data_IF_356975776168
#
_entry.id   IF_356975776168
#
_cell.length_a   1.000
_cell.length_b   1.000
_cell.length_c   1.000
_cell.angle_alpha   90.00
_cell.angle_beta   90.00
_cell.angle_gamma   90.00
#
_symmetry.space_group_name_H-M   'P 1'
#
loop_
_entity.id
_entity.type
_entity.pdbx_description
1 polymer ?
#
# COMPACT_ATOMS: atom_id res chain seq x y z
N UNK A 1 -13.42 18.80 24.46
CA UNK A 1 -13.82 17.28 25.13
C UNK A 1 -12.34 15.75 24.52
N UNK A 2 -12.04 15.50 25.38
CA UNK A 2 -11.05 14.62 25.10
C UNK A 2 -11.47 13.17 24.84
N UNK A 3 -11.83 12.58 23.86
CA UNK A 3 -12.03 11.61 23.27
C UNK A 3 -11.75 10.17 23.70
N UNK A 4 -10.39 10.52 23.82
CA UNK A 4 -10.03 9.04 24.62
C UNK A 4 -10.66 8.78 26.23
N UNK A 5 -10.60 10.38 27.08
CA UNK A 5 -10.74 9.60 28.19
C UNK A 5 -12.02 9.20 27.91
N UNK A 6 -12.84 9.85 27.57
CA UNK A 6 -14.42 9.75 27.46
C UNK A 6 -14.79 8.54 27.22
N UNK A 7 -14.20 8.01 25.96
CA UNK A 7 -14.68 6.86 25.31
C UNK A 7 -13.87 5.19 25.79
N UNK A 8 -12.77 5.54 26.69
CA UNK A 8 -11.74 4.29 27.27
C UNK A 8 -12.75 3.51 28.40
N UNK A 9 -13.66 3.55 29.05
CA UNK A 9 -14.27 3.32 29.66
C UNK A 9 -15.92 3.34 30.10
N UNK A 10 -16.12 3.77 28.46
CA UNK A 10 -18.23 3.22 28.27
C UNK A 10 -18.45 2.05 29.06
N UNK A 11 -19.41 2.01 30.12
CA UNK A 11 -20.07 0.56 29.97
C UNK A 11 -21.38 0.53 29.75
N UNK A 12 -21.71 1.53 28.81
CA UNK A 12 -22.63 1.27 28.37
C UNK A 12 -23.15 1.78 26.68
N UNK A 13 -23.15 0.94 26.13
CA UNK A 13 -22.86 1.45 24.54
C UNK A 13 -23.95 2.00 24.12
N UNK A 14 -25.45 1.56 24.82
CA UNK A 14 -26.33 2.03 24.24
C UNK A 14 -27.09 3.25 24.78
N UNK A 15 -26.08 4.17 25.00
CA UNK A 15 -26.49 5.49 25.71
C UNK A 15 -26.32 6.51 24.66
N UNK A 16 -27.61 6.98 24.20
CA UNK A 16 -27.61 7.81 23.01
C UNK A 16 -26.83 9.49 23.15
N UNK A 17 -26.03 10.06 24.19
CA UNK A 17 -25.76 11.21 24.62
C UNK A 17 -24.16 10.72 23.65
N UNK A 18 -23.23 9.50 23.91
CA UNK A 18 -22.58 9.28 23.45
C UNK A 18 -22.74 9.42 21.85
N UNK A 19 -23.62 9.25 21.10
CA UNK A 19 -23.75 9.66 19.75
C UNK A 19 -23.35 11.03 19.10
N UNK A 20 -24.34 11.79 20.22
CA UNK A 20 -24.20 13.30 20.49
C UNK A 20 -22.81 14.11 20.36
N UNK A 21 -22.04 13.43 21.78
CA UNK A 21 -20.54 13.72 21.87
C UNK A 21 -19.54 13.27 20.56
N UNK A 22 -20.22 12.47 19.47
CA UNK A 22 -19.34 12.51 18.87
C UNK A 22 -19.76 12.97 17.44
N UNK A 23 -21.04 13.46 17.58
CA UNK A 23 -21.49 14.30 16.53
C UNK A 23 -21.38 15.45 16.23
N UNK A 24 -21.16 16.01 17.74
CA UNK A 24 -20.58 17.49 17.97
C UNK A 24 -19.10 17.46 17.48
N UNK A 25 -18.54 16.64 18.02
CA UNK A 25 -16.96 16.38 17.45
C UNK A 25 -16.84 16.20 16.08
N UNK A 26 -17.51 15.84 15.48
CA UNK A 26 -17.49 16.03 13.30
C UNK A 26 -17.79 17.46 13.18
N UNK A 27 -18.80 18.15 13.81
CA UNK A 27 -19.22 19.44 13.56
C UNK A 27 -17.93 20.62 13.46
N UNK A 28 -17.17 19.93 14.61
CA UNK A 28 -16.07 20.80 15.18
C UNK A 28 -15.25 20.70 13.96
N UNK A 29 -14.85 19.31 13.20
CA UNK A 29 -14.06 19.02 12.63
C UNK A 29 -14.33 19.29 11.19
N UNK A 30 -15.54 19.10 10.80
CA UNK A 30 -16.25 20.05 9.74
C UNK A 30 -15.92 21.65 9.16
N UNK A 31 -16.18 22.19 10.70
CA UNK A 31 -15.88 23.64 10.71
C UNK A 31 -14.88 24.01 10.43
N UNK A 32 -13.42 23.54 10.92
CA UNK A 32 -12.67 23.77 10.90
C UNK A 32 -11.78 23.11 9.62
N UNK A 33 -12.68 22.27 8.99
CA UNK A 33 -12.21 21.97 7.37
C UNK A 33 -12.53 23.20 6.71
N UNK A 34 -13.92 23.34 6.42
CA UNK A 34 -14.44 24.96 6.03
C UNK A 34 -14.04 26.17 5.92
N UNK A 35 -13.14 26.61 7.47
CA UNK A 35 -12.57 27.68 7.70
C UNK A 35 -11.31 27.52 6.33
N UNK A 36 -10.91 26.34 6.82
CA UNK A 36 -9.66 26.19 5.88
C UNK A 36 -9.53 26.27 3.91
N UNK A 37 -10.79 25.73 3.95
CA UNK A 37 -11.26 25.49 2.57
C UNK A 37 -11.37 27.08 2.27
N UNK A 38 -12.28 27.90 3.09
CA UNK A 38 -12.32 29.58 2.90
C UNK A 38 -10.91 30.25 2.37
N UNK A 39 -10.52 29.78 3.68
CA UNK A 39 -8.94 30.55 3.01
C UNK A 39 -8.23 30.03 2.13
N UNK A 40 -8.37 29.22 1.66
CA UNK A 40 -7.86 28.89 0.06
C UNK A 40 -8.58 29.43 -1.19
N UNK A 41 -9.94 29.68 -0.74
CA UNK A 41 -10.81 30.08 -1.91
C UNK A 41 -10.74 31.64 -2.23
N UNK A 42 -10.21 32.26 -1.12
CA UNK A 42 -10.02 33.61 -0.95
C UNK A 42 -8.78 33.83 -1.56
N UNK A 43 -7.65 33.31 -1.69
CA UNK A 43 -6.44 32.88 -2.54
C UNK A 43 -6.56 32.64 -4.02
N UNK A 44 -7.83 32.12 -4.20
CA UNK A 44 -7.78 31.83 -5.90
C UNK A 44 -6.73 32.26 -6.80
N UNK A 45 -7.83 34.35 -6.67
CA UNK A 45 -6.85 34.65 -7.57
C UNK A 45 -5.68 34.72 -7.90
N UNK A 46 -4.55 34.31 -6.90
CA UNK A 46 -3.26 34.52 -6.91
C UNK A 46 -2.80 33.00 -7.75
N UNK A 47 -3.72 32.17 -7.58
CA UNK A 47 -3.06 30.42 -8.05
C UNK A 47 -3.39 30.35 -9.18
N UNK A 48 -2.56 30.87 -9.74
CA UNK A 48 -1.85 30.56 -11.34
C UNK A 48 -0.67 29.77 -11.33
N UNK A 49 -0.77 29.14 -12.15
CA UNK A 49 0.48 27.84 -12.90
C UNK A 49 1.49 28.76 -13.67
N UNK A 50 2.23 29.10 -12.90
CA UNK A 50 3.27 29.72 -13.78
C UNK A 50 4.68 28.73 -13.98
N UNK A 51 4.65 27.13 -13.81
CA UNK A 51 5.09 26.35 -14.18
C UNK A 51 5.11 25.61 -15.23
N UNK A 52 6.49 24.89 -15.81
CA UNK A 52 6.29 24.08 -16.27
C UNK A 52 5.35 22.85 -16.14
N UNK A 53 4.60 22.18 -16.93
CA UNK A 53 3.74 20.82 -16.36
C UNK A 53 4.06 19.69 -16.85
N UNK A 54 4.71 18.66 -16.92
CA UNK A 54 4.65 17.42 -17.46
C UNK A 54 2.97 17.26 -18.29
N UNK A 55 3.23 16.62 -19.65
CA UNK A 55 1.46 16.17 -19.95
C UNK A 55 1.15 15.28 -19.11
N UNK A 56 1.52 14.30 -18.15
CA UNK A 56 0.45 13.77 -17.33
C UNK A 56 0.48 14.68 -15.64
N UNK A 57 0.65 15.56 -15.61
CA UNK A 57 0.18 16.79 -14.86
C UNK A 57 -0.72 17.27 -15.16
N UNK A 58 -1.22 17.91 -16.27
CA UNK A 58 -1.91 18.41 -17.01
C UNK A 58 -3.24 18.08 -16.78
N UNK A 59 -3.67 16.99 -15.57
CA UNK A 59 -4.93 16.79 -15.32
C UNK A 59 -5.68 17.32 -14.62
N UNK A 60 -7.54 17.79 -15.33
CA UNK A 60 -8.87 18.32 -14.93
C UNK A 60 -9.08 17.89 -13.69
N UNK A 61 -8.74 16.48 -13.37
CA UNK A 61 -9.33 15.35 -12.76
C UNK A 61 -8.58 15.28 -11.06
N UNK A 62 -8.52 15.36 -10.04
CA UNK A 62 -7.92 15.06 -8.79
C UNK A 62 -8.25 13.29 -8.34
N UNK A 63 -9.54 13.00 -8.73
CA UNK A 63 -9.62 11.97 -8.19
C UNK A 63 -9.64 10.70 -9.05
N UNK A 64 -9.48 10.75 -10.10
CA UNK A 64 -9.22 9.72 -11.32
C UNK A 64 -7.65 9.58 -11.73
N UNK A 65 -7.24 8.52 -11.47
CA UNK A 65 -6.47 7.95 -12.17
C UNK A 65 -5.79 8.44 -13.88
N UNK A 66 -4.97 8.69 -14.27
CA UNK A 66 -4.27 9.28 -15.54
C UNK A 66 -4.70 7.94 -16.34
N UNK A 67 -5.91 7.76 -17.80
CA UNK A 67 -5.90 6.96 -18.86
C UNK A 67 -4.49 6.87 -19.88
N UNK A 68 -3.95 6.36 -20.09
CA UNK A 68 -2.37 6.38 -20.71
C UNK A 68 -3.51 5.66 -22.13
N UNK A 69 -3.91 6.10 -23.18
CA UNK A 69 -4.20 5.31 -24.68
C UNK A 69 -3.32 5.03 -25.31
N UNK A 70 -2.37 5.55 -25.42
CA UNK A 70 -0.76 5.76 -26.18
C UNK A 70 0.37 5.22 -25.54
N UNK A 71 1.06 4.55 -25.63
CA UNK A 71 2.59 4.24 -24.47
C UNK A 71 3.85 4.71 -25.68
N UNK A 72 2.92 5.64 -26.29
CA UNK A 72 4.51 6.47 -27.37
C UNK A 72 5.43 7.95 -27.25
N UNK A 73 4.08 8.12 -25.58
CA UNK A 73 5.15 9.53 -24.89
C UNK A 73 5.82 9.21 -24.75
N UNK A 74 7.22 10.41 -25.10
CA UNK A 74 8.72 10.10 -24.00
C UNK A 74 9.03 10.01 -23.29
N UNK A 75 7.85 11.43 -22.67
CA UNK A 75 7.94 11.46 -20.78
C UNK A 75 7.46 10.32 -19.94
N UNK A 76 7.95 9.48 -19.63
CA UNK A 76 7.30 8.43 -18.64
C UNK A 76 7.15 9.18 -16.95
N UNK A 77 6.46 8.98 -16.48
CA UNK A 77 5.71 9.09 -15.02
C UNK A 77 6.11 8.03 -14.20
N UNK A 78 6.40 7.55 -12.90
CA UNK A 78 6.44 7.07 -11.68
C UNK A 78 5.29 6.26 -11.41
N UNK A 79 5.20 4.82 -11.53
CA UNK A 79 3.62 4.18 -11.07
C UNK A 79 3.85 3.37 -9.85
N UNK A 80 5.46 3.19 -9.41
CA UNK A 80 5.19 2.82 -7.73
C UNK A 80 5.66 3.53 -6.84
N UNK A 81 5.22 3.04 -5.68
CA UNK A 81 5.03 4.12 -4.05
C UNK A 81 5.67 5.38 -4.28
N UNK A 82 5.31 6.23 -3.88
CA UNK A 82 6.31 7.23 -3.53
C UNK A 82 7.43 7.51 -2.65
N UNK A 83 8.75 7.47 -2.86
CA UNK A 83 9.77 6.98 -1.95
C UNK A 83 9.80 8.81 -0.90
N UNK A 84 11.48 7.95 -0.41
CA UNK A 84 11.51 8.91 0.83
C UNK A 84 11.53 10.46 0.11
N UNK A 85 12.76 10.41 -0.24
CA UNK A 85 12.84 11.65 -1.32
C UNK A 85 11.84 13.00 -2.24
N UNK A 86 11.02 12.07 -2.61
CA UNK A 86 9.77 12.31 -3.21
C UNK A 86 8.66 12.83 -2.13
N UNK A 87 9.23 12.01 -1.08
CA UNK A 87 7.90 12.81 0.03
C UNK A 87 8.43 13.91 0.63
N UNK A 88 9.99 14.04 1.10
CA UNK A 88 10.71 15.15 1.39
C UNK A 88 10.24 16.32 0.78
N UNK A 89 10.29 15.83 -0.68
CA UNK A 89 10.10 17.43 -1.85
C UNK A 89 8.35 17.87 -1.56
N UNK A 90 7.48 16.59 -1.58
CA UNK A 90 6.31 16.90 -1.51
C UNK A 90 5.81 17.65 0.01
N UNK A 91 6.85 17.49 0.85
CA UNK A 91 6.63 18.58 2.23
C UNK A 91 7.48 19.79 1.65
N UNK A 92 8.67 19.58 1.67
CA UNK A 92 8.97 21.11 0.89
C UNK A 92 8.62 22.08 0.45
N UNK A 93 7.48 21.59 -0.92
CA UNK A 93 6.46 21.91 -1.52
C UNK A 93 5.48 22.75 -0.85
N UNK A 94 5.10 21.39 0.05
CA UNK A 94 3.97 22.78 0.93
C UNK A 94 4.58 23.44 2.40
N UNK A 95 5.46 23.40 2.78
CA UNK A 95 6.30 24.61 3.40
C UNK A 95 6.50 26.03 2.34
N UNK A 96 6.68 25.61 0.95
CA UNK A 96 6.95 26.63 0.39
C UNK A 96 5.74 27.11 0.07
N UNK A 97 4.21 26.36 -0.40
CA UNK A 97 3.16 26.77 -0.91
C UNK A 97 2.20 27.77 0.54
N UNK A 98 2.49 27.35 1.57
CA UNK A 98 2.36 27.51 2.84
C UNK A 98 2.86 29.29 2.83
N UNK A 99 3.72 29.95 2.84
CA UNK A 99 4.53 30.53 2.82
C UNK A 99 4.26 31.65 1.58
N UNK A 100 4.04 31.32 0.54
CA UNK A 100 3.76 31.71 -0.96
C UNK A 100 2.12 32.23 -0.77
N UNK A 101 1.29 31.57 -0.16
CA UNK A 101 0.07 31.91 -0.51
C UNK A 101 -0.58 32.20 0.98
N UNK A 102 0.56 32.52 2.30
CA UNK A 102 -0.27 32.58 3.84
C UNK A 102 -1.13 31.88 3.70
N UNK A 103 -0.73 30.62 4.37
CA UNK A 103 -1.98 29.76 4.55
C UNK A 103 -1.58 28.65 5.77
N UNK A 104 -2.24 28.53 6.95
CA UNK A 104 -1.81 27.86 7.93
C UNK A 104 -0.83 26.48 7.50
N UNK A 105 -0.64 26.06 8.58
CA UNK A 105 -0.24 24.46 8.88
C UNK A 105 -1.34 23.60 8.72
N UNK A 106 -1.92 23.33 7.84
CA UNK A 106 -3.27 22.86 8.31
C UNK A 106 -3.56 21.47 7.29
N UNK A 107 -2.49 20.62 6.35
CA UNK A 107 -2.39 19.84 5.89
C UNK A 107 -3.89 18.76 5.50
N UNK A 108 -4.27 18.67 7.22
CA UNK A 108 -4.98 17.57 7.58
C UNK A 108 -6.44 18.08 6.75
N UNK A 109 -6.65 19.32 7.30
CA UNK A 109 -8.16 20.05 6.46
C UNK A 109 -8.47 19.58 5.29
N UNK A 110 -7.13 20.27 4.39
CA UNK A 110 -6.84 20.07 2.89
C UNK A 110 -7.47 18.57 2.34
N UNK A 111 -6.80 17.66 3.40
CA UNK A 111 -6.85 16.23 3.23
C UNK A 111 -8.17 15.30 3.43
N UNK A 112 -8.85 16.06 4.28
CA UNK A 112 -10.07 15.48 4.96
C UNK A 112 -11.13 16.37 3.76
N UNK A 113 -10.78 17.30 3.69
CA UNK A 113 -12.29 17.65 2.38
C UNK A 113 -12.22 16.87 1.29
N UNK A 114 -13.03 15.95 1.10
CA UNK A 114 -13.08 14.87 -0.08
C UNK A 114 -14.52 14.43 -0.14
N UNK A 115 -14.86 14.32 -1.61
CA UNK A 115 -16.06 13.94 -2.43
C UNK A 115 -17.34 15.25 -1.75
N UNK A 116 -16.67 15.74 -1.02
CA UNK A 116 -18.03 17.22 -0.82
C UNK A 116 -18.92 17.28 -1.95
N UNK A 117 -20.12 17.71 -2.06
CA UNK A 117 -21.25 17.70 -3.41
C UNK A 117 -20.47 18.88 -4.20
N UNK A 118 -19.84 19.83 -3.81
CA UNK A 118 -19.51 20.96 -4.63
C UNK A 118 -17.82 20.46 -5.11
N UNK A 119 -17.32 19.44 -4.95
CA UNK A 119 -15.89 18.84 -5.17
C UNK A 119 -16.17 17.92 -6.23
N UNK A 120 -17.48 17.66 -6.54
CA UNK A 120 -17.43 16.18 -7.36
C UNK A 120 -17.62 16.82 -8.56
N UNK A 121 -17.95 18.17 -9.36
CA UNK A 121 -17.44 18.93 -10.72
C UNK A 121 -16.00 19.64 -10.87
N UNK A 122 -15.67 19.48 -11.60
CA UNK A 122 -14.09 19.79 -12.09
C UNK A 122 -14.19 21.10 -12.11
N UNK A 123 -15.47 21.88 -12.26
CA UNK A 123 -15.53 23.25 -12.71
C UNK A 123 -15.73 24.16 -11.29
N UNK A 124 -15.92 23.82 -10.19
CA UNK A 124 -16.36 24.45 -9.11
C UNK A 124 -15.22 25.11 -7.98
N UNK A 125 -15.36 26.37 -8.06
CA UNK A 125 -13.64 27.04 -7.45
C UNK A 125 -13.21 25.87 -5.84
N UNK A 126 -13.58 25.18 -5.44
CA UNK A 126 -12.90 24.35 -4.49
C UNK A 126 -12.31 23.37 -5.30
N UNK A 127 -12.33 22.21 -6.52
CA UNK A 127 -11.71 21.84 -7.04
C UNK A 127 -11.11 22.39 -7.93
N UNK A 128 -10.75 23.38 -8.10
CA UNK A 128 -9.81 24.46 -9.14
C UNK A 128 -8.75 24.06 -7.94
N UNK A 129 -9.10 24.97 -6.42
CA UNK A 129 -7.91 25.30 -5.96
C UNK A 129 -7.38 23.96 -4.93
N UNK A 130 -8.33 22.85 -4.83
CA UNK A 130 -7.52 21.97 -4.31
C UNK A 130 -6.30 21.34 -5.42
N UNK A 131 -6.96 20.96 -7.17
CA UNK A 131 -6.42 20.64 -8.13
C UNK A 131 -4.97 22.22 -8.40
N UNK A 132 -4.93 22.98 -8.21
CA UNK A 132 -3.77 23.81 -7.91
C UNK A 132 -2.94 23.60 -6.86
N UNK A 133 -3.31 23.00 -5.47
CA UNK A 133 -2.61 22.69 -4.45
C UNK A 133 -1.64 21.69 -4.62
N UNK A 134 -2.63 21.02 -4.76
CA UNK A 134 -1.61 19.20 -5.71
C UNK A 134 -0.81 19.30 -6.54
N UNK A 135 -0.94 20.61 -7.96
CA UNK A 135 -0.28 20.30 -8.50
C UNK A 135 0.86 21.41 -8.14
N UNK A 136 0.96 21.89 -7.09
CA UNK A 136 1.93 22.52 -6.70
C UNK A 136 2.61 22.26 -6.13
N UNK A 137 1.99 20.85 -5.36
CA UNK A 137 2.72 19.60 -4.55
C UNK A 137 3.49 18.24 -5.40
N UNK A 138 3.12 18.60 -6.63
CA UNK A 138 3.76 17.67 -7.50
C UNK A 138 5.12 18.37 -8.35
N UNK A 139 5.25 19.71 -7.98
CA UNK A 139 5.96 20.24 -8.61
C UNK A 139 7.74 19.35 -8.65
N UNK A 140 8.64 19.09 -9.59
CA UNK A 140 9.78 18.67 -9.51
C UNK A 140 9.58 16.85 -9.68
N UNK A 141 8.74 16.34 -9.59
CA UNK A 141 8.08 15.19 -9.60
C UNK A 141 7.80 14.13 -10.34
N UNK A 142 8.55 13.39 -11.03
CA UNK A 142 7.97 12.64 -11.66
C UNK A 142 6.98 11.38 -11.60
N UNK A 143 5.92 12.09 -11.13
CA UNK A 143 4.35 11.74 -10.50
C UNK A 143 3.15 12.70 -11.65
N UNK A 144 1.83 11.24 -11.13
CA UNK A 144 0.79 12.33 -11.76
C UNK A 144 -0.32 13.45 -10.99
N UNK A 145 -0.69 14.34 -10.31
CA UNK A 145 -1.42 15.13 -9.76
C UNK A 145 -2.19 13.91 -9.08
N UNK A 146 -2.96 13.03 -9.50
CA UNK A 146 -3.84 11.90 -9.15
C UNK A 146 -2.77 10.97 -8.02
N UNK A 147 -1.46 10.99 -8.07
CA UNK A 147 -0.68 10.01 -7.27
C UNK A 147 -0.03 10.88 -6.00
N UNK A 148 0.46 12.50 -6.35
CA UNK A 148 0.21 13.08 -5.26
C UNK A 148 -0.55 13.50 -3.87
N UNK A 149 -2.07 13.44 -4.83
CA UNK A 149 -3.25 13.69 -4.17
C UNK A 149 -3.51 12.93 -3.29
N UNK A 150 -3.32 10.98 -4.08
CA UNK A 150 -3.66 10.19 -3.23
C UNK A 150 -2.45 9.74 -1.77
N UNK A 151 -1.32 10.19 -2.53
CA UNK A 151 -0.05 10.46 -1.05
C UNK A 151 -0.74 10.89 -0.05
N UNK A 152 -0.72 12.49 -0.52
CA UNK A 152 -1.26 13.92 0.43
C UNK A 152 -2.50 13.16 1.64
N UNK A 153 -3.55 12.74 1.06
CA UNK A 153 -5.01 12.05 1.24
C UNK A 153 -4.40 10.62 2.88
N UNK A 154 -3.40 9.82 2.46
CA UNK A 154 -3.14 8.65 3.15
C UNK A 154 -2.79 9.19 4.32
N UNK A 155 -1.45 10.43 3.82
CA UNK A 155 -0.18 10.58 5.18
C UNK A 155 -1.08 11.72 6.12
N UNK A 156 -2.14 12.50 5.30
CA UNK A 156 -2.25 13.92 6.31
C UNK A 156 -4.23 13.54 6.37
N UNK A 157 -4.91 12.96 5.77
CA UNK A 157 -6.53 12.64 6.37
C UNK A 157 -6.30 11.84 6.60
N UNK A 158 -5.61 10.37 7.19
CA UNK A 158 -5.88 9.11 7.77
C UNK A 158 -4.37 8.30 8.58
N UNK A 159 -3.98 9.73 9.20
CA UNK A 159 -2.67 9.64 10.15
C UNK A 159 -2.35 8.50 10.96
N UNK A 160 -3.68 7.96 11.68
CA UNK A 160 -3.63 6.88 12.22
C UNK A 160 -3.73 5.30 11.26
N UNK A 161 -2.49 4.88 11.98
CA UNK A 161 -2.41 3.87 11.15
C UNK A 161 -2.13 2.39 12.21
N UNK A 162 -2.28 0.81 11.84
CA UNK A 162 -2.14 -0.44 13.09
C UNK A 162 -3.53 -0.57 13.29
N UNK A 163 -2.82 -1.26 14.53
CA UNK A 163 -4.36 -1.65 15.20
C UNK A 163 -5.37 -0.70 16.12
N UNK A 164 -6.12 -1.12 16.07
CA UNK A 164 -7.67 -0.17 17.18
C UNK A 164 -7.10 -0.37 18.54
N UNK A 165 -7.36 0.68 19.28
CA UNK A 165 -7.62 0.47 20.56
C UNK A 165 -8.54 0.49 21.25
N UNK A 166 -8.82 -0.03 22.42
CA UNK A 166 -9.88 -0.22 23.20
C UNK A 166 -11.22 0.91 22.68
N UNK A 167 -10.78 1.81 22.79
CA UNK A 167 -11.44 3.25 22.64
C UNK A 167 -11.97 3.58 21.04
N UNK A 168 -10.81 3.15 20.03
CA UNK A 168 -11.74 3.02 19.18
C UNK A 168 -12.92 2.24 18.61
N UNK A 169 -12.06 0.73 19.28
CA UNK A 169 -13.04 -0.59 19.35
C UNK A 169 -15.06 -0.09 19.73
N UNK A 170 -14.71 0.88 20.89
CA UNK A 170 -15.74 1.33 21.30
C UNK A 170 -16.33 2.62 20.76
N UNK A 171 -15.98 2.83 19.99
CA UNK A 171 -16.44 4.43 19.08
C UNK A 171 -17.15 3.41 18.15
N UNK A 172 -16.53 2.81 17.49
CA UNK A 172 -17.26 1.73 16.68
C UNK A 172 -18.38 1.01 17.25
N UNK A 173 -17.97 0.21 18.05
CA UNK A 173 -19.55 -0.31 18.74
C UNK A 173 -20.97 0.78 18.72
N UNK A 174 -20.86 1.59 19.53
CA UNK A 174 -21.79 2.79 19.64
C UNK A 174 -22.20 3.28 17.87
N UNK A 175 -21.62 3.39 17.19
CA UNK A 175 -21.82 3.94 16.01
C UNK A 175 -22.57 2.66 15.35
N UNK A 176 -22.33 1.51 15.47
CA UNK A 176 -22.87 -0.15 15.09
C UNK A 176 -24.20 -0.12 15.97
N UNK A 177 -23.96 0.46 16.81
CA UNK A 177 -25.55 0.39 17.54
C UNK A 177 -26.64 1.57 17.13
N UNK A 178 -26.13 2.79 17.45
CA UNK A 178 -26.98 3.62 16.99
C UNK A 178 -27.06 3.97 15.47
N UNK A 179 -26.30 3.44 14.48
CA UNK A 179 -26.60 3.17 13.16
C UNK A 179 -27.25 5.03 12.73
N UNK A 180 -25.56 5.25 12.77
CA UNK A 180 -25.81 6.82 12.29
C UNK A 180 -25.54 6.83 10.74
N UNK A 181 -26.45 7.76 9.70
CA UNK A 181 -26.27 7.61 8.49
C UNK A 181 -24.70 7.32 7.64
N UNK A 182 -24.01 6.86 7.12
CA UNK A 182 -23.05 6.65 6.25
C UNK A 182 -22.11 6.16 7.86
N UNK A 183 -21.65 5.57 8.26
CA UNK A 183 -21.40 4.97 9.37
C UNK A 183 -19.85 4.82 8.67
N UNK A 184 -19.41 4.80 8.12
CA UNK A 184 -18.16 4.27 7.60
C UNK A 184 -17.51 5.32 7.45
N UNK A 185 -17.98 6.49 6.84
CA UNK A 185 -16.97 7.96 6.63
C UNK A 185 -17.28 8.72 7.88
N UNK A 186 -18.55 8.50 8.57
CA UNK A 186 -18.31 9.14 9.97
C UNK A 186 -17.66 8.66 10.44
N UNK A 187 -17.25 7.25 10.89
CA UNK A 187 -16.13 6.68 11.96
C UNK A 187 -14.51 7.35 11.27
N UNK A 188 -14.08 7.38 9.88
CA UNK A 188 -13.07 7.56 9.28
C UNK A 188 -12.67 8.89 9.38
N UNK A 189 -13.89 9.80 9.78
CA UNK A 189 -13.76 11.47 9.63
C UNK A 189 -13.01 11.79 11.35
N UNK A 190 -13.97 10.93 12.19
CA UNK A 190 -14.10 11.22 13.81
C UNK A 190 -12.84 10.31 14.04
N UNK A 191 -12.21 9.20 13.67
CA UNK A 191 -11.10 8.22 13.96
C UNK A 191 -9.77 8.99 13.35
N UNK A 192 -10.17 9.27 12.24
CA UNK A 192 -8.86 9.70 11.29
C UNK A 192 -8.16 8.70 10.87
N UNK A 193 -9.25 7.73 10.42
CA UNK A 193 -8.62 6.33 10.17
C UNK A 193 -8.48 5.67 8.72
N UNK A 194 -8.54 5.27 7.63
CA UNK A 194 -8.68 5.09 6.16
C UNK A 194 -10.26 4.24 6.55
N UNK A 195 -11.30 4.28 5.75
CA UNK A 195 -12.81 4.02 5.46
C UNK A 195 -12.68 2.69 5.06
N UNK A 196 -11.66 2.03 4.22
CA UNK A 196 -11.64 0.67 4.08
C UNK A 196 -10.76 -0.52 5.64
N UNK A 197 -10.47 0.15 6.47
CA UNK A 197 -10.00 -0.39 7.24
C UNK A 197 -10.90 -0.37 8.44
N UNK A 198 -11.71 0.38 8.71
CA UNK A 198 -13.10 0.92 9.15
C UNK A 198 -13.48 -0.32 8.35
N UNK A 199 -14.23 -0.43 7.42
CA UNK A 199 -15.25 -1.09 6.55
C UNK A 199 -14.97 -2.87 7.12
N UNK A 200 -13.49 -2.47 6.67
CA UNK A 200 -13.14 -4.51 7.12
C UNK A 200 -13.11 -4.65 8.56
N UNK A 201 -13.18 -3.84 9.48
CA UNK A 201 -13.28 -4.24 11.38
C UNK A 201 -15.02 -4.07 11.12
N UNK A 202 -15.67 -3.27 10.60
CA UNK A 202 -16.85 -3.76 10.51
C UNK A 202 -17.54 -4.84 10.23
N UNK A 203 -17.09 -5.74 9.07
CA UNK A 203 -17.56 -6.95 8.61
C UNK A 203 -17.33 -7.97 9.67
N UNK A 204 -15.97 -7.90 10.40
CA UNK A 204 -15.13 -8.54 11.57
C UNK A 204 -16.17 -8.59 12.87
N UNK A 205 -17.16 -7.34 12.80
CA UNK A 205 -17.70 -7.20 14.12
C UNK A 205 -19.39 -8.13 13.70
N UNK A 206 -19.27 -8.07 12.51
CA UNK A 206 -20.61 -8.69 12.46
C UNK A 206 -20.78 -10.28 12.12
N UNK A 207 -19.47 -10.56 11.18
CA UNK A 207 -19.55 -11.97 10.51
C UNK A 207 -18.70 -12.28 11.61
N UNK A 208 -17.60 -12.02 12.39
CA UNK A 208 -16.64 -12.35 13.29
C UNK A 208 -15.55 -12.55 12.33
N UNK A 209 -13.80 -12.94 12.71
CA UNK A 209 -13.00 -13.27 11.87
C UNK A 209 -13.13 -13.84 11.29
N UNK A 210 -12.23 -13.32 9.94
CA UNK A 210 -12.54 -14.75 8.51
C UNK A 210 -11.50 -15.93 9.25
N UNK A 211 -11.57 -16.63 8.80
CA UNK A 211 -10.60 -18.16 8.98
C UNK A 211 -9.40 -17.79 9.05
N UNK A 212 -8.37 -17.60 9.09
CA UNK A 212 -7.11 -17.49 8.56
C UNK A 212 -6.30 -18.67 8.86
N UNK A 213 -7.06 -19.80 8.80
CA UNK A 213 -5.91 -21.01 8.39
C UNK A 213 -4.92 -20.60 6.99
N UNK A 214 -4.03 -20.90 7.64
CA UNK A 214 -2.57 -20.87 6.65
C UNK A 214 -2.22 -22.25 6.34
N UNK A 215 -2.66 -22.89 5.19
CA UNK A 215 -2.18 -24.09 4.32
C UNK A 215 -0.57 -24.21 4.79
N UNK A 216 -0.69 -24.85 5.18
CA UNK A 216 0.94 -26.08 5.42
C UNK A 216 1.36 -26.32 4.10
N UNK A 217 1.43 -26.31 3.06
CA UNK A 217 2.32 -26.15 1.87
C UNK A 217 2.93 -27.74 1.76
N UNK A 218 2.85 -28.94 1.28
CA UNK A 218 3.78 -29.94 0.94
C UNK A 218 3.57 -30.29 -0.46
N UNK A 219 3.89 -31.19 -0.89
CA UNK A 219 4.50 -31.48 -2.03
C UNK A 219 3.60 -31.75 -2.99
N UNK A 220 2.58 -32.73 -2.69
CA UNK A 220 1.23 -32.95 -2.94
C UNK A 220 0.54 -31.78 -3.45
N UNK A 221 -0.10 -30.83 -2.37
CA UNK A 221 -0.20 -29.85 -2.75
C UNK A 221 -0.17 -28.89 -2.98
N UNK A 222 1.29 -28.91 -3.86
CA UNK A 222 1.92 -27.96 -4.52
C UNK A 222 1.59 -28.32 -5.80
N UNK A 223 1.28 -29.75 -6.03
CA UNK A 223 1.33 -30.80 -7.53
C UNK A 223 0.04 -29.84 -7.64
N UNK A 224 -1.36 -30.27 -6.74
CA UNK A 224 -2.34 -30.08 -6.71
C UNK A 224 -2.94 -28.48 -7.36
N UNK A 225 -1.94 -27.88 -6.71
CA UNK A 225 -2.55 -25.79 -6.53
C UNK A 225 -1.79 -25.45 -8.32
N UNK A 226 -0.48 -26.12 -8.66
CA UNK A 226 -0.11 -26.28 -10.35
C UNK A 226 -0.43 -26.52 -11.00
N UNK A 227 -0.92 -27.83 -11.07
CA UNK A 227 -2.26 -28.46 -11.80
C UNK A 227 -3.48 -27.57 -12.01
N UNK A 228 -4.20 -27.40 -11.21
CA UNK A 228 -5.34 -26.15 -11.19
C UNK A 228 -4.79 -25.13 -11.93
N UNK A 229 -3.72 -24.48 -11.46
CA UNK A 229 -3.07 -23.36 -12.42
C UNK A 229 -2.76 -23.00 -13.57
N UNK A 230 -2.21 -24.71 -14.17
CA UNK A 230 -2.32 -24.63 -15.44
C UNK A 230 -3.36 -24.91 -16.21
N UNK A 231 -4.51 -25.73 -15.49
CA UNK A 231 -5.91 -25.73 -15.93
C UNK A 231 -6.62 -24.69 -16.18
N UNK A 232 -6.73 -23.70 -15.49
CA UNK A 232 -7.22 -22.70 -15.50
C UNK A 232 -6.55 -21.36 -16.33
N UNK A 233 -5.77 -21.54 -16.40
CA UNK A 233 -5.02 -20.68 -17.36
C UNK A 233 -4.95 -21.18 -18.93
N UNK A 234 -4.80 -22.34 -18.91
CA UNK A 234 -5.05 -22.80 -20.09
C UNK A 234 -3.93 -23.04 -20.38
N UNK A 235 -2.94 -22.84 -20.33
CA UNK A 235 -1.05 -22.82 -20.42
C UNK A 235 -0.48 -24.11 -20.09
N UNK A 236 0.86 -23.92 -20.89
CA UNK A 236 2.07 -24.80 -20.51
C UNK A 236 2.73 -24.42 -19.30
N UNK A 237 3.08 -25.29 -18.56
CA UNK A 237 4.21 -24.74 -17.75
C UNK A 237 5.03 -23.49 -17.38
N UNK A 238 5.69 -23.70 -18.82
CA UNK A 238 6.89 -22.99 -19.01
C UNK A 238 6.18 -21.28 -19.53
N UNK A 239 5.13 -21.49 -19.89
CA UNK A 239 4.48 -20.24 -19.90
C UNK A 239 3.99 -19.88 -19.54
N UNK A 240 4.18 -19.86 -18.03
CA UNK A 240 3.21 -19.49 -16.87
C UNK A 240 4.81 -18.60 -15.90
N UNK A 241 5.84 -18.64 -16.64
CA UNK A 241 6.65 -17.92 -16.25
C UNK A 241 6.99 -16.51 -16.21
N UNK A 242 6.58 -16.05 -16.96
CA UNK A 242 6.50 -14.61 -17.01
C UNK A 242 4.91 -13.98 -17.41
N UNK A 243 3.87 -14.65 -17.20
CA UNK A 243 2.79 -14.43 -17.16
C UNK A 243 2.13 -14.22 -16.32
N UNK A 244 1.22 -12.60 -16.60
CA UNK A 244 0.13 -12.41 -15.63
C UNK A 244 -1.28 -13.12 -15.40
N UNK A 245 -1.18 -13.70 -14.28
CA UNK A 245 -2.50 -14.39 -14.04
C UNK A 245 -3.86 -13.56 -13.70
N UNK A 246 -4.68 -13.74 -14.40
CA UNK A 246 -5.82 -12.45 -14.06
C UNK A 246 -6.19 -13.01 -12.88
N UNK A 247 -7.22 -12.65 -12.57
CA UNK A 247 -7.92 -12.50 -11.07
C UNK A 247 -8.98 -13.31 -11.09
N UNK A 248 -9.65 -13.53 -12.23
CA UNK A 248 -10.45 -14.70 -12.42
C UNK A 248 -9.77 -16.15 -12.19
N UNK A 249 -8.84 -16.36 -12.48
CA UNK A 249 -8.38 -18.08 -12.37
C UNK A 249 -7.97 -17.75 -10.94
N UNK A 250 -7.10 -16.89 -10.04
CA UNK A 250 -6.78 -16.66 -8.70
C UNK A 250 -8.24 -17.32 -7.93
N UNK A 251 -9.48 -16.63 -8.35
CA UNK A 251 -10.70 -16.85 -7.68
C UNK A 251 -11.33 -18.16 -7.87
N UNK A 252 -10.90 -18.47 -9.22
CA UNK A 252 -11.39 -20.39 -9.21
C UNK A 252 -10.30 -21.11 -8.31
N UNK A 253 -9.05 -21.12 -8.16
CA UNK A 253 -8.16 -21.67 -7.30
C UNK A 253 -8.87 -21.33 -6.09
N UNK A 254 -9.07 -20.28 -5.08
CA UNK A 254 -9.94 -20.11 -4.00
C UNK A 254 -10.54 -21.59 -3.85
N UNK A 255 -11.39 -21.33 -4.80
CA UNK A 255 -12.70 -22.40 -4.35
C UNK A 255 -12.15 -23.93 -4.15
N UNK A 256 -11.41 -24.21 -5.50
CA UNK A 256 -10.68 -25.54 -5.29
C UNK A 256 -9.81 -25.84 -4.35
N UNK A 257 -9.05 -24.89 -3.72
CA UNK A 257 -7.63 -25.24 -2.79
C UNK A 257 -8.61 -24.58 -1.17
N UNK A 258 -10.08 -24.35 -1.56
CA UNK A 258 -10.07 -23.59 0.17
C UNK A 258 -8.95 -22.79 1.02
N UNK A 259 -8.75 -21.60 0.09
CA UNK A 259 -8.35 -20.99 0.68
C UNK A 259 -7.88 -19.44 0.24
N UNK A 260 -7.77 -18.50 0.35
CA UNK A 260 -7.69 -17.01 0.30
C UNK A 260 -6.76 -16.86 -0.90
N UNK A 261 -7.00 -16.60 -2.09
CA UNK A 261 -6.56 -15.93 -3.19
C UNK A 261 -5.02 -15.33 -3.37
N UNK A 262 -5.41 -14.08 -2.45
CA UNK A 262 -4.44 -13.84 -1.66
C UNK A 262 -2.78 -14.76 -1.07
N UNK A 263 -3.37 -15.75 -0.46
CA UNK A 263 -2.36 -16.33 -0.02
C UNK A 263 -1.43 -17.63 -0.74
N UNK A 264 -2.66 -18.10 -2.32
CA UNK A 264 -2.07 -18.62 -3.19
C UNK A 264 -1.44 -17.44 -3.92
N UNK A 265 -1.55 -16.20 -4.27
CA UNK A 265 -1.05 -15.75 -5.12
C UNK A 265 0.80 -15.52 -4.58
N UNK A 266 1.16 -15.01 -3.10
CA UNK A 266 2.44 -15.36 -2.20
C UNK A 266 2.53 -16.80 -1.99
N UNK A 267 1.96 -17.65 -2.26
CA UNK A 267 2.86 -19.01 -2.53
C UNK A 267 3.14 -19.24 -3.20
N UNK A 268 2.61 -18.63 -4.77
CA UNK A 268 3.36 -18.75 -5.99
C UNK A 268 4.36 -17.67 -5.86
N UNK A 269 4.03 -16.87 -6.02
CA UNK A 269 5.40 -15.71 -6.25
C UNK A 269 6.32 -15.35 -5.77
N UNK A 270 5.89 -16.29 -4.26
CA UNK A 270 7.26 -16.00 -3.33
C UNK A 270 7.88 -16.89 -2.90
N UNK A 271 7.51 -18.25 -3.34
CA UNK A 271 7.88 -19.65 -3.05
C UNK A 271 8.09 -20.67 -4.75
N UNK A 272 6.94 -21.14 -5.11
CA UNK A 272 6.79 -22.48 -6.10
C UNK A 272 7.35 -22.05 -7.41
N UNK A 273 6.74 -20.76 -7.93
CA UNK A 273 7.66 -20.00 -8.81
C UNK A 273 9.09 -20.31 -9.15
N UNK A 274 9.93 -19.79 -8.19
CA UNK A 274 11.20 -19.83 -8.10
C UNK A 274 12.08 -21.22 -8.19
N UNK A 275 10.85 -21.87 -7.30
CA UNK A 275 11.82 -23.44 -7.58
C UNK A 275 11.36 -24.46 -8.79
N UNK A 276 10.28 -23.91 -9.58
CA UNK A 276 9.77 -24.30 -10.43
C UNK A 276 11.27 -23.80 -11.35
N UNK A 277 11.42 -22.24 -11.80
CA UNK A 277 12.06 -21.79 -12.88
C UNK A 277 13.76 -21.63 -12.76
N UNK A 278 13.95 -21.19 -11.21
CA UNK A 278 15.22 -21.02 -11.26
C UNK A 278 16.48 -22.41 -11.03
N UNK A 279 16.94 -22.92 -12.09
CA UNK A 279 17.71 -24.25 -12.70
C UNK A 279 18.78 -24.00 -12.78
N UNK A 280 19.41 -23.90 -11.16
CA UNK A 280 20.59 -24.16 -10.72
C UNK A 280 20.80 -23.80 -8.80
N UNK A 281 21.95 -24.54 -8.41
CA UNK A 281 21.65 -24.67 -7.30
C UNK A 281 21.98 -23.37 -6.89
N UNK A 282 21.16 -22.74 -5.62
CA UNK A 282 20.95 -21.63 -4.95
C UNK A 282 21.20 -21.74 -3.30
N UNK A 283 22.28 -21.39 -2.67
CA UNK A 283 22.53 -21.23 -1.35
C UNK A 283 22.00 -19.63 -0.48
N UNK A 284 20.79 -20.11 0.20
CA UNK A 284 20.00 -18.86 0.30
C UNK A 284 20.73 -18.13 1.40
N UNK A 285 21.81 -18.41 1.91
CA UNK A 285 22.94 -16.94 2.38
C UNK A 285 23.43 -16.16 1.44
N UNK A 286 24.21 -16.94 0.38
CA UNK A 286 24.91 -16.57 -0.97
C UNK A 286 24.19 -15.53 -1.63
N UNK A 287 22.52 -16.11 -1.81
CA UNK A 287 21.68 -15.56 -2.60
C UNK A 287 20.87 -13.50 -1.42
N UNK A 288 21.30 -13.80 -0.45
CA UNK A 288 21.00 -13.14 0.59
C UNK A 288 22.09 -11.86 0.73
N UNK A 289 23.45 -12.32 0.84
CA UNK A 289 24.19 -11.28 0.71
C UNK A 289 24.41 -10.42 -0.75
N UNK A 290 24.23 -11.72 -2.06
CA UNK A 290 24.12 -10.62 -3.27
C UNK A 290 22.89 -9.63 -3.54
N UNK A 291 21.59 -10.12 -2.73
CA UNK A 291 20.83 -9.06 -2.89
C UNK A 291 21.18 -7.85 -2.10
N UNK A 292 21.80 -7.86 -0.52
CA UNK A 292 22.22 -6.83 0.01
C UNK A 292 23.21 -5.88 -0.53
N UNK A 293 24.16 -6.93 -1.69
CA UNK A 293 25.22 -5.51 -2.16
C UNK A 293 24.59 -5.00 -2.91
N UNK A 294 23.55 -5.53 -3.79
CA UNK A 294 22.78 -5.04 -5.12
C UNK A 294 22.01 -3.74 -4.44
N UNK A 295 21.07 -4.17 -3.29
CA UNK A 295 20.32 -2.80 -2.87
C UNK A 295 21.79 -1.32 -2.70
N UNK A 296 22.53 -2.15 -1.72
CA UNK A 296 23.84 -1.20 -2.00
C UNK A 296 24.24 0.04 -2.69
N UNK A 297 24.12 -0.57 -3.98
CA UNK A 297 24.47 0.15 -5.38
C UNK A 297 23.54 1.48 -5.80
N UNK A 298 22.11 1.08 -5.07
CA UNK A 298 20.99 1.82 -5.37
C UNK A 298 21.22 3.11 -4.35
N UNK A 299 20.57 4.28 -4.63
CA UNK A 299 20.47 5.13 -3.77
C UNK A 299 19.03 5.29 -2.94
N UNK A 300 18.68 4.17 -2.41
CA UNK A 300 17.44 4.06 -1.84
C UNK A 300 18.08 4.42 -0.02
N UNK A 301 17.39 5.23 0.13
CA UNK A 301 17.69 5.71 1.77
C UNK A 301 17.16 5.06 3.10
N UNK A 302 15.88 4.39 2.79
CA UNK A 302 15.29 3.31 3.76
C UNK A 302 14.20 2.34 2.90
N UNK A 303 13.85 1.11 3.83
CA UNK A 303 13.60 0.08 3.21
C UNK A 303 12.51 0.08 2.17
N UNK A 304 11.29 1.19 2.39
CA UNK A 304 10.70 1.65 1.54
C UNK A 304 10.73 2.07 0.05
N UNK A 305 11.73 2.73 0.19
CA UNK A 305 12.66 2.82 -1.07
C UNK A 305 12.93 1.89 -2.30
N UNK A 306 13.08 0.51 -2.03
CA UNK A 306 14.09 -0.50 -2.19
C UNK A 306 12.77 -0.82 -3.56
N UNK A 307 12.71 -0.91 -4.84
CA UNK A 307 12.13 -1.35 -6.18
C UNK A 307 12.52 -2.49 -6.47
N UNK A 308 12.13 -3.68 -6.05
CA UNK A 308 12.37 -4.94 -6.05
C UNK A 308 12.37 -5.55 -7.67
N UNK A 309 11.74 -4.93 -8.67
CA UNK A 309 11.49 -4.59 -10.29
C UNK A 309 13.08 -4.40 -10.43
N UNK A 310 13.50 -3.34 -10.11
CA UNK A 310 15.18 -2.56 -10.20
C UNK A 310 15.91 -3.93 -10.17
N UNK A 311 16.01 -4.73 -8.67
CA UNK A 311 16.78 -5.16 -8.03
C UNK A 311 16.92 -6.55 -8.63
N UNK A 312 15.49 -7.00 -9.52
CA UNK A 312 15.53 -8.45 -10.12
C UNK A 312 16.34 -8.31 -11.26
N UNK A 313 16.54 -7.63 -11.96
CA UNK A 313 17.50 -7.68 -13.22
C UNK A 313 18.83 -7.72 -12.98
N UNK A 314 19.60 -7.89 -11.72
CA UNK A 314 20.82 -8.01 -11.53
C UNK A 314 21.15 -9.57 -11.06
N UNK A 315 19.37 -10.26 -11.02
CA UNK A 315 19.60 -11.91 -11.23
C UNK A 315 19.51 -12.90 -12.65
N UNK A 316 19.66 -13.87 -12.24
CA UNK A 316 19.22 -14.42 -13.81
C UNK A 316 17.73 -14.93 -13.88
N UNK A 317 17.69 -15.69 -14.90
CA UNK A 317 15.85 -15.60 -15.25
C UNK A 317 15.56 -16.73 -14.59
N UNK A 318 13.93 -16.88 -14.02
CA UNK A 318 13.25 -17.62 -13.19
C UNK A 318 12.99 -16.66 -11.58
N UNK A 319 14.07 -16.15 -11.45
CA UNK A 319 13.68 -14.95 -9.98
C UNK A 319 12.88 -14.58 -9.91
N UNK A 320 11.83 -14.35 -9.47
CA UNK A 320 10.87 -12.99 -8.40
C UNK A 320 10.87 -12.16 -7.96
N UNK A 321 10.64 -11.18 -8.24
CA UNK A 321 10.82 -9.64 -7.45
C UNK A 321 10.38 -9.64 -5.95
N UNK A 322 8.94 -10.71 -6.15
CA UNK A 322 8.46 -10.91 -4.53
C UNK A 322 9.51 -12.20 -4.00
N UNK A 323 10.01 -12.94 -4.23
CA UNK A 323 11.10 -13.61 -4.11
C UNK A 323 12.43 -12.75 -3.62
N UNK A 324 12.33 -12.10 -4.18
CA UNK A 324 13.87 -11.34 -3.75
C UNK A 324 13.41 -10.30 -2.09
N UNK A 325 12.20 -10.25 -2.19
CA UNK A 325 11.59 -9.36 -1.16
C UNK A 325 11.43 -10.22 -0.02
N UNK A 326 10.70 -11.61 -0.09
CA UNK A 326 11.01 -12.40 1.05
C UNK A 326 11.77 -12.41 1.55
N UNK A 327 13.12 -13.40 0.60
CA UNK A 327 14.09 -13.74 0.82
C UNK A 327 14.60 -12.60 1.77
N UNK A 328 14.98 -11.17 1.79
CA UNK A 328 15.37 -10.03 2.07
C UNK A 328 14.11 -10.06 3.14
N UNK A 329 13.23 -9.67 3.82
CA UNK A 329 12.61 -9.51 4.75
C UNK A 329 12.44 -9.90 5.91
N UNK A 330 13.18 -11.09 5.39
CA UNK A 330 13.28 -12.41 6.99
C UNK A 330 14.48 -11.95 7.19
N UNK A 331 15.52 -11.67 7.22
CA UNK A 331 16.34 -10.49 7.90
C UNK A 331 15.97 -9.59 8.64
N UNK A 332 15.31 -8.58 8.35
CA UNK A 332 14.77 -7.28 8.99
C UNK A 332 13.37 -7.83 9.82
N UNK A 333 12.81 -8.61 9.58
CA UNK A 333 11.70 -8.70 10.22
C UNK A 333 11.18 -8.36 11.70
N UNK A 334 12.05 -8.85 12.16
CA UNK A 334 12.11 -8.09 14.06
C UNK A 334 13.07 -7.21 14.26
N UNK A 335 13.36 -6.29 13.38
CA UNK A 335 14.52 -5.30 13.63
C UNK A 335 12.93 -3.90 13.97
N UNK A 336 12.99 -3.67 15.25
CA UNK A 336 12.40 -2.67 15.12
C UNK A 336 12.73 -1.26 14.56
N UNK A 337 11.19 -1.09 13.69
CA UNK A 337 11.11 0.14 12.90
C UNK A 337 12.25 0.06 11.65
N UNK A 338 12.33 -1.12 11.35
CA UNK A 338 13.21 -1.48 10.04
C UNK A 338 12.91 -0.58 8.65
N UNK A 339 11.45 0.05 8.67
CA UNK A 339 10.99 1.03 7.67
C UNK A 339 11.48 2.18 7.67
N UNK A 340 12.01 2.72 8.90
CA UNK A 340 12.33 3.91 9.02
C UNK A 340 14.17 3.83 8.96
N UNK A 341 14.41 3.36 9.01
CA UNK A 341 16.16 3.22 9.59
C UNK A 341 16.94 3.49 8.11
N UNK A 342 17.96 4.19 8.81
CA UNK A 342 18.55 4.50 7.47
C UNK A 342 18.98 3.09 6.63
N UNK A 343 19.29 3.10 5.58
CA UNK A 343 19.55 2.18 4.36
C UNK A 343 21.05 1.23 5.03
N UNK A 344 21.88 2.58 5.34
CA UNK A 344 23.43 1.97 5.41
C UNK A 344 23.16 0.82 6.69
N UNK A 345 22.81 1.43 7.76
CA UNK A 345 22.78 0.78 9.08
C UNK A 345 21.76 -0.35 8.92
N UNK A 346 21.03 -0.17 8.24
CA UNK A 346 20.04 -1.51 7.83
C UNK A 346 20.95 -2.58 7.45
N UNK A 347 21.58 -2.49 5.98
CA UNK A 347 22.39 -3.36 5.78
C UNK A 347 23.37 -3.50 6.52
N UNK A 348 24.23 -2.96 6.99
CA UNK A 348 25.40 -2.95 8.35
C UNK A 348 24.90 -4.74 8.79
N UNK A 349 23.56 -4.06 9.51
CA UNK A 349 23.00 -5.69 10.23
C UNK A 349 22.61 -6.42 9.58
N UNK A 350 22.06 -6.44 8.45
CA UNK A 350 21.23 -7.65 7.95
C UNK A 350 22.92 -7.95 6.90
N UNK A 351 23.59 -8.21 6.88
CA UNK A 351 25.11 -8.33 6.67
C UNK A 351 25.77 -9.56 7.79
N UNK A 352 25.69 -8.83 8.75
CA UNK A 352 25.52 -9.21 10.32
C UNK A 352 24.76 -10.73 10.30
N UNK A 353 23.50 -10.28 10.30
CA UNK A 353 22.56 -11.00 11.19
C UNK A 353 22.61 -12.42 9.83
N UNK A 354 22.75 -12.23 8.21
CA UNK A 354 22.97 -13.31 7.53
C UNK A 354 23.86 -14.24 8.17
N UNK A 355 25.12 -14.32 8.69
CA UNK A 355 25.93 -15.09 9.50
C UNK A 355 25.47 -16.09 10.37
N UNK A 356 24.49 -16.08 11.18
CA UNK A 356 23.61 -16.61 12.16
C UNK A 356 22.31 -17.06 11.60
N UNK A 357 21.81 -17.13 10.58
CA UNK A 357 20.94 -17.83 9.80
C UNK A 357 21.22 -18.67 9.03
N UNK A 358 20.48 -19.85 9.06
CA UNK A 358 20.32 -21.09 8.75
C UNK A 358 20.92 -21.15 6.99
N UNK A 359 22.09 -21.54 6.60
CA UNK A 359 22.38 -21.52 5.42
C UNK A 359 21.66 -22.69 4.24
N UNK A 360 20.35 -22.70 4.32
CA UNK A 360 19.68 -23.66 3.49
C UNK A 360 19.32 -23.31 1.62
N UNK A 361 19.62 -24.44 1.43
CA UNK A 361 19.37 -24.26 -0.06
C UNK A 361 18.24 -24.30 -0.59
N UNK A 362 17.93 -23.25 -1.68
CA UNK A 362 16.25 -23.68 -2.39
C UNK A 362 16.47 -25.08 -3.13
N UNK A 363 15.24 -25.46 -3.00
CA UNK A 363 14.51 -26.27 -3.39
C UNK A 363 14.19 -26.13 -4.89
N UNK A 364 15.55 -27.39 -5.95
CA UNK A 364 14.79 -27.03 -7.25
C UNK A 364 13.58 -28.18 -7.60
N UNK A 365 12.40 -27.79 -7.89
CA UNK A 365 11.20 -28.75 -8.17
C UNK A 365 11.28 -29.12 -10.29
N UNK A 366 10.74 -30.08 -10.51
CA UNK A 366 10.42 -30.67 -11.52
C UNK A 366 9.16 -31.26 -11.60
N UNK A 367 8.69 -31.70 -13.02
CA UNK A 367 7.44 -32.47 -12.92
C UNK A 367 8.01 -33.50 -13.17
N UNK A 368 7.65 -34.78 -12.54
CA UNK A 368 8.06 -35.84 -13.59
C UNK A 368 7.11 -36.69 -13.90
N UNK A 369 7.52 -38.46 -14.23
CA UNK A 369 6.14 -38.60 -15.70
C UNK A 369 4.84 -38.50 -15.30
N UNK A 370 4.25 -38.70 -14.12
CA UNK A 370 3.18 -38.47 -13.80
C UNK A 370 2.25 -36.72 -13.24
N UNK A 371 3.06 -36.42 -13.92
CA UNK A 371 3.04 -35.22 -13.64
C UNK A 371 3.15 -34.42 -12.00
N UNK A 372 3.70 -34.98 -10.91
CA UNK A 372 4.05 -34.78 -9.83
C UNK A 372 4.99 -33.99 -9.49
N UNK A 373 5.00 -33.24 -8.34
CA UNK A 373 6.23 -32.09 -8.11
C UNK A 373 7.21 -33.07 -7.57
N UNK A 374 8.83 -33.39 -8.02
CA UNK A 374 9.71 -33.95 -6.93
C UNK A 374 10.93 -33.10 -6.90
N UNK A 375 11.76 -33.24 -5.88
CA UNK A 375 12.84 -32.35 -5.55
C UNK A 375 14.23 -32.79 -6.53
N UNK A 376 14.56 -32.33 -6.79
CA UNK A 376 15.76 -32.22 -7.47
C UNK A 376 16.75 -31.57 -6.83
N UNK A 377 18.29 -32.60 -6.82
CA UNK A 377 19.01 -32.13 -6.08
C UNK A 377 20.43 -32.46 -7.32
N UNK A 378 20.88 -31.00 -7.66
CA UNK A 378 21.79 -30.77 -8.19
C UNK A 378 23.12 -31.71 -7.51
N UNK A 379 23.57 -32.93 -7.86
CA UNK A 379 24.90 -33.51 -7.66
C UNK A 379 25.69 -32.45 -7.59
N UNK A 380 26.95 -32.71 -6.47
CA UNK A 380 27.57 -31.31 -5.72
C UNK A 380 28.94 -31.70 -7.20
#
# INVERSE_FOLDING_TARGET
MDLVQRFSTVEDLSDPTLLDDLQIHLERIQAEDEEFMQILLDKKGEMIVTWEQPWYQQTNCLTRPLKVENDETIEKYRTDTICYEESKRINKNWKNFRKTYNVPNRPECLARWRNKVKSRHPNTPEEFVRRFVMAYLARGLNRTVYQVYKYFITHYGSPLKGRYSLYEENIMAICINHNPKNVVPYLSAVLGREPRGIYKKMVEFFNGKPDSRKLKWTLPLATKFLKLLIQYTGEPLENLKNKKIDKSVWLQLEKDMDQQYIYLQLFWYHTLHVQLFVQYDVKLNKLRKKILKKVKLYPYRIWSDIRWKEILTHFADGFSHGFLYRVTYAIFKHYKGYRQTPMEELLAYGLQRIKTMPNKRLRTLVLNKNQELEIISYKK
#
